data_IF_660331626302
#
_entry.id   IF_660331626302
#
_cell.length_a   1.000
_cell.length_b   1.000
_cell.length_c   1.000
_cell.angle_alpha   90.00
_cell.angle_beta   90.00
_cell.angle_gamma   90.00
#
_symmetry.space_group_name_H-M   'P 1'
#
loop_
_entity.id
_entity.type
_entity.pdbx_description
1 polymer ?
#
# COMPACT_ATOMS: atom_id res chain seq x y z
N UNK A 1 29.57 19.88 -18.98
CA UNK A 1 30.08 18.58 -17.37
C UNK A 1 28.06 19.14 -17.14
N UNK A 2 27.52 18.89 -17.11
CA UNK A 2 26.14 19.21 -17.11
C UNK A 2 24.96 17.90 -16.71
N UNK A 3 25.91 16.58 -16.62
CA UNK A 3 25.37 15.21 -16.71
C UNK A 3 24.69 15.23 -14.77
N UNK A 4 25.83 15.05 -14.08
CA UNK A 4 25.43 15.04 -12.68
C UNK A 4 23.89 15.46 -11.93
N UNK A 5 23.57 16.41 -12.30
CA UNK A 5 22.02 17.11 -11.37
C UNK A 5 21.20 16.38 -12.01
N UNK A 6 21.23 15.88 -13.21
CA UNK A 6 19.54 15.15 -14.19
C UNK A 6 19.75 13.97 -12.86
N UNK A 7 21.02 13.07 -12.96
CA UNK A 7 21.10 11.72 -12.21
C UNK A 7 20.57 11.78 -10.94
N UNK A 8 21.11 12.90 -10.05
CA UNK A 8 20.41 12.89 -9.17
C UNK A 8 18.99 12.61 -8.98
N UNK A 9 18.14 13.98 -9.78
CA UNK A 9 16.94 14.45 -9.81
C UNK A 9 15.94 12.75 -10.40
N UNK A 10 16.39 12.30 -10.90
CA UNK A 10 16.60 10.51 -11.47
C UNK A 10 15.89 9.48 -10.32
N UNK A 11 17.62 9.81 -9.71
CA UNK A 11 18.00 8.59 -7.83
C UNK A 11 16.00 9.35 -7.44
N UNK A 12 16.19 10.48 -7.04
CA UNK A 12 15.06 10.68 -5.87
C UNK A 12 14.08 10.32 -6.39
N UNK A 13 13.99 10.75 -7.76
CA UNK A 13 12.76 10.15 -8.27
C UNK A 13 12.25 8.67 -8.14
N UNK A 14 13.04 8.14 -8.48
CA UNK A 14 12.89 6.92 -8.86
C UNK A 14 12.78 6.21 -7.41
N UNK A 15 13.84 6.26 -6.58
CA UNK A 15 13.31 6.61 -4.91
C UNK A 15 11.68 6.51 -4.13
N UNK A 16 11.24 8.02 -4.67
CA UNK A 16 10.11 8.42 -4.56
C UNK A 16 8.67 7.93 -5.03
N UNK A 17 9.22 7.05 -6.58
CA UNK A 17 7.97 6.31 -6.94
C UNK A 17 7.97 4.64 -6.60
N UNK A 18 9.10 4.44 -6.29
CA UNK A 18 9.39 3.04 -6.10
C UNK A 18 8.51 2.85 -4.78
N UNK A 19 8.89 3.62 -3.33
CA UNK A 19 8.20 3.67 -2.70
C UNK A 19 6.78 4.54 -2.59
N UNK A 20 6.17 5.06 -3.19
CA UNK A 20 5.11 5.02 -3.37
C UNK A 20 4.14 4.03 -3.77
N UNK A 21 4.54 3.02 -4.63
CA UNK A 21 3.94 2.08 -5.16
C UNK A 21 3.89 0.64 -4.17
N UNK A 22 4.83 0.89 -3.34
CA UNK A 22 5.21 -0.21 -2.20
C UNK A 22 3.79 0.00 -0.96
N UNK A 23 3.63 1.85 -1.03
CA UNK A 23 2.99 1.97 0.15
C UNK A 23 1.04 1.96 -0.77
N UNK A 24 0.69 2.10 -1.80
CA UNK A 24 -0.32 1.96 -2.79
C UNK A 24 -0.45 0.74 -2.76
N UNK A 25 0.78 0.02 -2.79
CA UNK A 25 0.14 -1.68 -2.81
C UNK A 25 0.35 -2.18 -1.20
N UNK A 26 0.45 -1.79 0.01
CA UNK A 26 -0.24 -1.73 1.09
C UNK A 26 -1.71 -1.29 1.34
N UNK A 27 -1.94 -0.19 1.06
CA UNK A 27 -3.24 0.48 1.17
C UNK A 27 -4.24 -0.23 -0.40
N UNK A 28 -3.92 -1.01 -1.64
CA UNK A 28 -5.05 -2.24 -1.98
C UNK A 28 -4.37 -3.25 -1.15
N UNK A 29 -4.07 -4.17 -0.76
CA UNK A 29 -3.85 -5.47 0.12
C UNK A 29 -4.79 -5.42 1.51
N UNK A 30 -5.29 -4.08 1.56
CA UNK A 30 -6.29 -3.52 2.59
C UNK A 30 -7.65 -4.07 1.91
N UNK A 31 -8.39 -5.23 2.81
CA UNK A 31 -9.52 -5.87 1.87
C UNK A 31 -10.65 -4.86 2.30
N UNK A 32 -10.86 -4.15 0.74
CA UNK A 32 -12.54 -3.50 0.77
C UNK A 32 -12.89 -4.81 0.09
N UNK A 33 -14.02 -5.21 1.11
CA UNK A 33 -15.18 -5.92 0.53
C UNK A 33 -15.86 -5.44 -0.12
N UNK A 34 -15.68 -5.44 -1.59
CA UNK A 34 -16.77 -5.32 -2.09
C UNK A 34 -18.01 -5.99 -2.39
N UNK A 35 -17.46 -7.47 -2.01
CA UNK A 35 -18.63 -8.58 -2.49
C UNK A 35 -19.56 -8.61 -1.08
N UNK A 36 -20.83 -8.42 -1.27
CA UNK A 36 -22.05 -8.57 -0.40
C UNK A 36 -22.01 -9.87 0.44
N UNK A 37 -22.91 -9.21 1.65
CA UNK A 37 -23.20 -10.45 2.93
C UNK A 37 -23.62 -11.26 1.89
N UNK A 38 -23.01 -12.15 1.99
CA UNK A 38 -23.80 -13.47 1.39
C UNK A 38 -23.19 -14.22 0.05
N UNK A 39 -21.78 -14.09 -0.20
CA UNK A 39 -21.04 -14.87 -1.26
C UNK A 39 -20.51 -16.19 -1.00
N UNK A 40 -21.05 -17.10 -0.68
CA UNK A 40 -20.51 -18.73 -0.49
C UNK A 40 -20.03 -18.75 -1.88
N UNK A 41 -18.78 -18.69 -1.62
CA UNK A 41 -17.92 -19.49 -3.17
C UNK A 41 -16.89 -20.85 -2.21
N UNK A 42 -17.82 -21.46 -3.58
CA UNK A 42 -17.17 -23.14 -4.11
C UNK A 42 -15.96 -23.12 -4.38
N UNK A 43 -15.42 -23.96 -3.34
CA UNK A 43 -13.35 -24.60 -4.26
C UNK A 43 -13.80 -25.92 -4.05
N UNK A 44 -13.64 -26.13 -5.83
CA UNK A 44 -13.84 -27.74 -6.16
C UNK A 44 -12.00 -28.08 -6.45
N UNK A 45 -12.17 -29.16 -5.42
CA UNK A 45 -10.96 -29.34 -5.32
C UNK A 45 -10.58 -30.32 -6.45
N UNK A 46 -9.58 -30.53 -7.54
CA UNK A 46 -9.45 -31.51 -8.43
C UNK A 46 -8.98 -32.79 -7.41
N UNK A 47 -7.88 -32.64 -6.46
CA UNK A 47 -8.05 -33.75 -5.43
C UNK A 47 -8.37 -33.64 -3.55
N UNK A 48 -9.03 -34.79 -3.63
CA UNK A 48 -9.95 -35.04 -2.55
C UNK A 48 -8.74 -34.84 -1.56
N UNK A 49 -7.46 -35.24 -1.43
CA UNK A 49 -6.68 -35.10 -0.74
C UNK A 49 -6.09 -33.74 -0.04
N UNK A 50 -5.88 -33.08 -1.04
CA UNK A 50 -5.31 -31.66 -1.42
C UNK A 50 -6.20 -30.45 -0.40
N UNK A 51 -7.79 -31.07 -0.18
CA UNK A 51 -8.94 -30.52 0.57
C UNK A 51 -8.66 -29.75 1.80
N UNK A 52 -8.18 -30.42 2.95
CA UNK A 52 -7.73 -29.99 3.92
C UNK A 52 -6.88 -29.17 3.62
N UNK A 53 -5.24 -28.89 2.95
CA UNK A 53 -4.97 -27.91 3.31
C UNK A 53 -5.18 -26.76 2.41
N UNK A 54 -5.89 -26.69 1.40
CA UNK A 54 -6.54 -25.82 0.71
C UNK A 54 -7.24 -25.03 2.00
N UNK A 55 -8.39 -25.88 2.47
CA UNK A 55 -9.26 -25.02 3.86
C UNK A 55 -8.11 -24.69 4.81
N UNK A 56 -7.09 -24.72 5.51
CA UNK A 56 -6.04 -24.66 6.09
C UNK A 56 -5.63 -23.14 5.99
N UNK A 57 -4.97 -23.45 4.65
CA UNK A 57 -4.37 -21.67 3.64
C UNK A 57 -5.71 -20.92 3.40
N UNK A 58 -6.62 -21.10 3.35
CA UNK A 58 -7.92 -19.91 3.14
C UNK A 58 -8.14 -19.34 4.43
N UNK A 59 -8.23 -20.48 5.45
CA UNK A 59 -8.46 -19.65 7.16
C UNK A 59 -7.54 -18.88 7.68
N UNK A 60 -5.86 -19.82 7.22
CA UNK A 60 -5.46 -19.20 8.24
C UNK A 60 -4.67 -17.71 7.26
N UNK A 61 -5.01 -17.40 5.95
CA UNK A 61 -4.24 -16.35 5.28
C UNK A 61 -5.08 -14.78 6.57
N UNK A 62 -6.00 -15.23 7.42
CA UNK A 62 -6.88 -14.42 7.97
C UNK A 62 -7.60 -13.27 6.48
N UNK A 63 -8.45 -14.27 5.63
CA UNK A 63 -9.12 -13.91 4.35
C UNK A 63 -10.10 -13.45 5.02
N UNK A 64 -10.38 -13.70 6.34
CA UNK A 64 -12.28 -13.40 6.33
C UNK A 64 -13.05 -13.91 6.10
N UNK A 65 -12.70 -14.79 5.83
CA UNK A 65 -13.71 -16.00 4.97
C UNK A 65 -13.86 -16.81 6.53
N UNK A 66 -14.82 -17.36 6.25
CA UNK A 66 -15.61 -18.50 7.73
C UNK A 66 -15.96 -19.70 6.78
N UNK A 67 -15.60 -21.15 7.40
CA UNK A 67 -15.88 -22.04 6.63
C UNK A 67 -17.18 -22.53 7.03
N UNK A 68 -18.16 -22.65 6.16
CA UNK A 68 -19.78 -23.42 6.17
C UNK A 68 -19.75 -25.10 6.45
N UNK A 69 -19.20 -25.27 5.14
CA UNK A 69 -18.96 -27.17 4.99
C UNK A 69 -18.49 -27.27 3.99
N UNK A 70 -18.02 -28.98 4.21
CA UNK A 70 -17.62 -29.56 3.82
C UNK A 70 -18.52 -30.86 2.75
N UNK A 71 -18.04 -30.96 1.17
CA UNK A 71 -18.32 -32.29 0.67
C UNK A 71 -17.88 -32.69 -0.16
N UNK A 72 -17.24 -33.51 -0.75
CA UNK A 72 -16.32 -34.61 -0.42
C UNK A 72 -15.77 -33.43 -1.89
N UNK A 73 -15.73 -33.27 -2.46
CA UNK A 73 -15.45 -32.39 -3.84
C UNK A 73 -14.98 -30.96 -3.62
N UNK A 74 -15.83 -30.64 -2.82
CA UNK A 74 -16.24 -29.21 -2.68
C UNK A 74 -16.18 -28.62 -1.13
N UNK A 75 -15.76 -27.37 -1.03
CA UNK A 75 -15.35 -26.63 -0.02
C UNK A 75 -16.49 -25.13 -0.12
N UNK A 76 -17.40 -24.68 1.01
CA UNK A 76 -18.29 -23.93 1.08
C UNK A 76 -17.56 -22.90 1.87
N UNK A 77 -17.51 -21.66 1.96
CA UNK A 77 -16.75 -20.43 2.51
C UNK A 77 -17.93 -19.03 2.72
N UNK A 78 -18.37 -18.54 3.57
CA UNK A 78 -19.18 -17.09 3.32
C UNK A 78 -17.91 -16.26 3.58
N UNK A 79 -18.57 -15.52 3.78
CA UNK A 79 -17.45 -13.77 3.89
C UNK A 79 -18.13 -13.70 5.37
N UNK A 80 -16.71 -13.81 6.18
CA UNK A 80 -17.39 -12.52 7.65
C UNK A 80 -17.96 -11.63 7.37
N UNK A 81 -19.18 -11.29 8.08
CA UNK A 81 -19.61 -9.69 8.23
C UNK A 81 -18.78 -9.02 8.66
N UNK A 82 -18.80 -7.92 7.53
CA UNK A 82 -17.55 -6.91 8.55
C UNK A 82 -17.87 -6.00 9.65
N UNK A 83 -18.15 -6.37 10.52
CA UNK A 83 -18.59 -5.58 11.75
C UNK A 83 -18.22 -3.91 11.51
N UNK A 84 -18.87 -2.97 12.04
CA UNK A 84 -18.41 -1.69 12.48
C UNK A 84 -17.02 -1.31 13.41
N UNK A 85 -16.87 -2.57 13.97
CA UNK A 85 -15.46 -2.19 14.88
C UNK A 85 -14.39 -2.95 13.52
N UNK A 86 -14.97 -3.69 13.21
CA UNK A 86 -13.53 -4.17 11.51
C UNK A 86 -13.51 -3.35 10.58
N UNK A 87 -14.18 -2.60 10.73
CA UNK A 87 -14.65 -1.47 9.34
C UNK A 87 -13.63 -0.10 9.88
N UNK A 88 -13.95 0.21 10.66
CA UNK A 88 -12.70 0.97 11.66
C UNK A 88 -11.42 0.47 12.31
N UNK A 89 -11.49 -0.63 12.29
CA UNK A 89 -9.93 -0.87 12.23
C UNK A 89 -9.10 -1.14 11.56
N UNK A 90 -9.56 -1.41 9.96
CA UNK A 90 -9.51 -1.31 8.66
C UNK A 90 -8.86 0.13 8.68
N UNK A 91 -10.01 1.05 8.58
CA UNK A 91 -10.05 2.27 8.14
C UNK A 91 -8.30 2.76 8.78
N UNK A 92 -8.24 2.69 10.14
CA UNK A 92 -6.97 3.47 11.38
C UNK A 92 -6.24 2.60 10.76
N UNK A 93 -5.53 1.45 10.09
CA UNK A 93 -4.84 0.43 9.43
C UNK A 93 -4.36 1.18 8.27
N UNK A 94 -5.57 1.94 7.46
CA UNK A 94 -4.87 2.67 6.09
C UNK A 94 -4.46 3.91 6.75
N UNK A 95 -4.76 5.01 8.14
CA UNK A 95 -4.42 5.91 8.22
C UNK A 95 -2.66 5.83 8.66
N UNK A 96 -2.31 4.35 8.89
CA UNK A 96 -1.09 4.24 9.81
C UNK A 96 -0.39 4.01 8.87
N UNK A 97 -0.23 3.42 7.78
CA UNK A 97 0.22 3.21 6.28
C UNK A 97 0.69 4.58 5.56
N UNK A 98 -0.36 5.34 5.49
CA UNK A 98 -0.46 6.65 5.05
C UNK A 98 0.82 7.72 5.66
N UNK A 99 0.45 7.28 7.32
CA UNK A 99 1.67 8.10 8.24
C UNK A 99 3.05 7.65 8.02
N UNK A 100 3.14 6.51 7.66
CA UNK A 100 4.13 5.59 7.73
C UNK A 100 4.86 5.58 6.38
N UNK A 101 4.34 6.23 5.08
CA UNK A 101 5.09 6.75 3.96
C UNK A 101 5.33 8.25 4.17
N UNK A 102 4.67 9.12 4.78
CA UNK A 102 4.64 10.58 4.85
C UNK A 102 6.14 10.55 6.14
N UNK A 103 6.51 9.42 6.71
CA UNK A 103 7.48 9.82 7.71
C UNK A 103 8.79 9.13 6.23
N UNK A 104 8.66 7.81 5.72
CA UNK A 104 9.41 7.65 4.44
C UNK A 104 9.91 9.24 3.69
N UNK A 105 9.00 9.38 3.36
CA UNK A 105 9.20 10.79 2.33
C UNK A 105 9.60 11.94 2.91
N UNK A 106 9.84 12.09 4.23
CA UNK A 106 10.33 13.24 5.07
C UNK A 106 11.42 12.60 5.18
N UNK A 107 12.47 11.37 5.23
CA UNK A 107 13.74 10.92 5.56
C UNK A 107 14.18 11.20 4.28
N UNK A 108 13.78 10.73 2.89
CA UNK A 108 14.04 10.71 1.52
C UNK A 108 14.37 12.44 1.68
N UNK A 109 13.54 13.35 1.80
CA UNK A 109 13.81 14.88 2.26
C UNK A 109 15.40 15.34 2.43
N UNK A 110 15.35 14.67 3.89
CA UNK A 110 16.39 15.09 4.70
C UNK A 110 17.60 14.50 4.24
N UNK A 111 17.57 13.37 4.03
CA UNK A 111 18.84 12.65 3.20
C UNK A 111 19.30 13.19 1.67
N UNK A 112 18.59 13.74 1.25
CA UNK A 112 18.49 14.77 -0.32
C UNK A 112 19.37 15.78 0.59
N UNK A 113 18.78 16.95 1.27
CA UNK A 113 19.39 17.87 2.19
C UNK A 113 20.91 18.02 2.51
N UNK A 114 21.22 16.87 3.23
CA UNK A 114 22.31 16.52 3.82
C UNK A 114 23.12 16.50 2.32
N UNK A 115 23.14 15.12 1.33
CA UNK A 115 23.86 15.34 0.17
C UNK A 115 23.96 16.52 -0.36
N UNK A 116 23.13 17.70 -0.58
CA UNK A 116 23.14 19.01 -1.54
C UNK A 116 24.18 19.71 -0.29
N UNK A 117 24.26 19.35 0.96
CA UNK A 117 25.09 20.48 1.87
C UNK A 117 26.53 19.80 1.52
N UNK A 118 26.41 18.52 1.35
CA UNK A 118 27.78 17.76 0.48
C UNK A 118 28.41 18.27 -0.26
N UNK A 119 27.77 18.38 -1.26
CA UNK A 119 28.27 18.27 -2.79
C UNK A 119 28.78 19.38 -3.22
N UNK A 120 30.15 19.69 -3.54
CA UNK A 120 30.88 21.00 -3.46
C UNK A 120 31.13 21.24 -4.95
N UNK A 121 30.74 20.18 -6.13
CA UNK A 121 30.13 20.16 -7.60
C UNK A 121 28.93 21.18 -8.34
N UNK A 122 28.16 21.82 -7.03
CA UNK A 122 27.00 22.80 -7.30
C UNK A 122 26.68 24.02 -6.48
N UNK A 123 26.63 25.07 -7.32
CA UNK A 123 26.61 26.40 -7.08
C UNK A 123 25.27 26.49 -5.99
N UNK A 124 24.84 27.59 -5.00
CA UNK A 124 24.46 27.95 -3.74
C UNK A 124 22.69 28.01 -4.59
N UNK A 125 22.47 28.02 -5.85
CA UNK A 125 21.70 29.12 -6.73
C UNK A 125 21.09 27.43 -7.09
N UNK A 126 21.35 26.58 -7.70
CA UNK A 126 21.49 25.16 -8.28
C UNK A 126 21.01 24.51 -7.01
N UNK A 127 21.79 24.47 -5.78
CA UNK A 127 21.04 23.72 -4.55
C UNK A 127 20.01 24.08 -4.22
N UNK A 128 19.63 25.43 -4.20
CA UNK A 128 18.07 26.03 -3.80
C UNK A 128 16.98 25.45 -4.92
N UNK A 129 17.27 25.83 -6.36
CA UNK A 129 16.75 24.82 -7.27
C UNK A 129 15.95 23.97 -7.40
N UNK A 130 17.19 22.57 -7.03
CA UNK A 130 16.64 21.25 -6.75
C UNK A 130 16.14 20.71 -5.62
N UNK A 131 16.43 21.66 -4.19
CA UNK A 131 15.92 21.40 -3.02
C UNK A 131 13.91 22.05 -3.35
N UNK A 132 14.00 22.99 -4.32
CA UNK A 132 12.23 23.25 -4.74
C UNK A 132 12.32 22.35 -5.43
N UNK A 133 12.79 22.08 -6.35
CA UNK A 133 12.26 20.57 -7.23
C UNK A 133 11.47 19.54 -6.66
N UNK A 134 12.34 18.91 -5.66
CA UNK A 134 12.64 18.00 -4.28
C UNK A 134 11.12 17.96 -3.43
N UNK A 135 10.88 19.15 -3.55
CA UNK A 135 9.94 19.83 -2.15
C UNK A 135 8.66 19.73 -3.31
N UNK A 136 8.40 19.95 -4.08
CA UNK A 136 7.29 19.89 -4.95
C UNK A 136 7.09 18.61 -5.33
N UNK A 137 8.09 17.67 -5.47
CA UNK A 137 8.01 16.19 -6.32
C UNK A 137 7.21 15.61 -4.97
N UNK A 138 7.78 15.76 -3.35
CA UNK A 138 7.23 14.88 -2.05
C UNK A 138 6.03 15.69 -1.78
N UNK A 139 5.82 17.09 -1.88
CA UNK A 139 4.10 17.18 -1.81
C UNK A 139 3.01 16.59 -2.71
N UNK A 140 3.39 16.69 -4.24
CA UNK A 140 2.86 16.19 -5.24
C UNK A 140 2.34 14.52 -4.51
N UNK A 141 3.84 13.57 -4.12
CA UNK A 141 3.50 12.03 -3.90
C UNK A 141 2.55 12.21 -2.47
N UNK A 142 2.65 13.20 -1.42
CA UNK A 142 1.98 12.56 -0.33
C UNK A 142 0.88 13.31 -0.65
N UNK A 143 0.38 13.99 -1.37
CA UNK A 143 -1.02 14.03 -1.89
C UNK A 143 -1.43 12.87 -2.39
N UNK A 144 -1.04 11.96 -3.70
CA UNK A 144 -0.89 11.16 -3.93
C UNK A 144 -1.70 9.74 -3.54
N UNK A 145 -0.69 9.64 -2.19
CA UNK A 145 -1.13 8.99 -1.16
C UNK A 145 -2.21 9.35 -0.23
N UNK A 146 -2.51 10.23 0.10
CA UNK A 146 -3.41 10.76 1.03
C UNK A 146 -4.53 10.69 0.15
N UNK A 147 -5.10 10.92 -1.38
CA UNK A 147 -5.86 10.55 -2.02
C UNK A 147 -5.96 8.94 -2.12
N UNK A 148 -5.04 8.33 -2.20
CA UNK A 148 -5.08 6.47 -2.27
C UNK A 148 -6.13 6.30 -0.70
N UNK A 149 -5.17 7.15 0.59
CA UNK A 149 -6.36 6.57 1.53
C UNK A 149 -7.56 6.92 1.34
N UNK A 150 -8.41 7.77 1.44
CA UNK A 150 -9.70 8.78 0.77
C UNK A 150 -10.05 7.85 0.49
N UNK A 151 -10.06 7.30 -1.01
CA UNK A 151 -10.46 6.72 -1.97
C UNK A 151 -10.65 5.01 -1.37
N UNK A 152 -9.57 4.65 -0.23
CA UNK A 152 -9.74 3.21 0.53
C UNK A 152 -10.62 3.08 1.26
N UNK A 153 -10.57 4.35 2.70
CA UNK A 153 -11.54 4.39 3.15
C UNK A 153 -13.22 4.65 2.90
N UNK A 154 -13.66 5.63 1.78
CA UNK A 154 -14.41 5.42 0.97
C UNK A 154 -15.12 3.98 0.56
N UNK A 155 -14.06 3.40 0.14
CA UNK A 155 -14.27 1.72 -0.38
C UNK A 155 -14.92 1.05 1.28
N UNK A 156 -14.27 1.59 2.37
CA UNK A 156 -14.53 0.68 3.34
C UNK A 156 -15.76 1.30 3.72
N UNK A 157 -16.02 2.09 3.66
CA UNK A 157 -17.60 2.89 4.14
C UNK A 157 -18.52 2.59 3.57
N UNK A 158 -18.35 2.17 2.32
CA UNK A 158 -19.62 1.76 1.71
C UNK A 158 -20.26 0.80 1.85
#
# INVERSE_FOLDING_TARGET
MTEKPLLLLNIVLSNLISKLKVFIGKLEKIRSNRISLEVIRVVHSFEPKATPLIKKVILDEQSGYKFERDTNDELYFSLTTITTQIKEGLIKGAKLITLEGEKNFRLIHQDLKKWLKKEAGLSQDQKKTYEKQVDKLIKDYQEKLLEAEKKKARELSS
#
